data_IF_133798873029
#
_entry.id   IF_133798873029
#
_cell.length_a   1.000
_cell.length_b   1.000
_cell.length_c   1.000
_cell.angle_alpha   90.00
_cell.angle_beta   90.00
_cell.angle_gamma   90.00
#
_symmetry.space_group_name_H-M   'P 1'
#
loop_
_entity.id
_entity.type
_entity.pdbx_description
1 polymer ?
#
# COMPACT_ATOMS: atom_id res chain seq x y z
N UNK A 1 -13.64 17.62 -13.64
CA UNK A 1 -13.51 16.01 -14.02
C UNK A 1 -12.97 15.59 -15.08
N UNK A 2 -12.90 16.46 -16.50
CA UNK A 2 -12.35 16.13 -17.68
C UNK A 2 -10.70 16.03 -17.66
N UNK A 3 -9.85 16.48 -16.00
CA UNK A 3 -8.24 15.92 -15.99
C UNK A 3 -8.09 14.75 -15.89
N UNK A 4 -8.73 14.35 -14.78
CA UNK A 4 -8.22 12.60 -14.28
C UNK A 4 -9.30 11.83 -14.97
N UNK A 5 -9.67 11.81 -16.46
CA UNK A 5 -10.87 11.21 -17.42
C UNK A 5 -10.36 10.18 -17.65
N UNK A 6 -9.37 9.82 -18.00
CA UNK A 6 -8.20 8.52 -18.48
C UNK A 6 -7.59 7.80 -17.29
N UNK A 7 -7.35 8.40 -16.26
CA UNK A 7 -7.67 7.61 -15.05
C UNK A 7 -8.43 6.95 -14.49
N UNK A 8 -9.57 7.65 -14.46
CA UNK A 8 -10.68 7.13 -14.13
C UNK A 8 -11.12 5.93 -14.82
N UNK A 9 -11.46 6.13 -16.40
CA UNK A 9 -11.24 5.03 -17.13
C UNK A 9 -10.73 3.67 -16.69
N UNK A 10 -9.27 3.91 -16.74
CA UNK A 10 -8.29 2.46 -16.70
C UNK A 10 -8.61 2.25 -15.24
N UNK A 11 -9.05 3.01 -14.42
CA UNK A 11 -9.22 2.61 -13.17
C UNK A 11 -10.61 1.65 -13.22
N UNK A 12 -11.45 2.07 -13.83
CA UNK A 12 -12.84 1.25 -13.97
C UNK A 12 -12.38 -0.18 -14.60
N UNK A 13 -11.72 0.27 -15.62
CA UNK A 13 -11.44 -1.31 -16.22
C UNK A 13 -10.52 -1.78 -15.71
N UNK A 14 -9.47 -1.69 -14.72
CA UNK A 14 -8.37 -2.50 -14.10
C UNK A 14 -9.91 -3.14 -12.94
N UNK A 15 -10.51 -2.58 -12.37
CA UNK A 15 -11.19 -2.87 -11.50
C UNK A 15 -12.51 -3.70 -11.75
N UNK A 16 -13.13 -3.80 -12.94
CA UNK A 16 -13.97 -4.80 -14.02
C UNK A 16 -12.87 -6.26 -14.30
N UNK A 17 -12.20 -5.89 -15.20
CA UNK A 17 -11.34 -6.79 -15.26
C UNK A 17 -10.44 -7.67 -13.92
N UNK A 18 -9.75 -7.01 -12.77
CA UNK A 18 -9.57 -7.23 -11.49
C UNK A 18 -11.05 -8.21 -11.47
N UNK A 19 -12.13 -8.04 -10.71
CA UNK A 19 -13.11 -8.99 -10.21
C UNK A 19 -13.37 -10.15 -11.28
N UNK A 20 -13.56 -9.70 -13.02
CA UNK A 20 -13.90 -11.20 -13.65
C UNK A 20 -13.00 -11.95 -13.76
N UNK A 21 -11.50 -11.65 -13.38
CA UNK A 21 -10.62 -13.26 -13.15
C UNK A 21 -10.40 -13.06 -11.90
N UNK A 22 -10.86 -12.38 -10.84
CA UNK A 22 -11.38 -13.39 -10.06
C UNK A 22 -12.53 -14.34 -9.70
N UNK A 23 -13.38 -13.89 -10.13
CA UNK A 23 -14.71 -15.01 -10.47
C UNK A 23 -14.47 -15.39 -11.43
N UNK A 24 -13.34 -15.89 -12.20
CA UNK A 24 -13.43 -16.68 -13.61
C UNK A 24 -12.21 -17.84 -13.61
N UNK A 25 -11.10 -17.47 -12.72
CA UNK A 25 -10.20 -18.67 -12.63
C UNK A 25 -9.13 -18.34 -11.55
N UNK A 26 -9.78 -17.33 -10.40
CA UNK A 26 -9.06 -17.38 -9.33
C UNK A 26 -9.92 -17.95 -8.02
N UNK A 27 -10.48 -18.98 -8.39
CA UNK A 27 -11.40 -19.94 -7.46
C UNK A 27 -10.66 -21.39 -6.82
N UNK A 28 -9.01 -20.84 -6.28
CA UNK A 28 -8.60 -22.09 -5.64
C UNK A 28 -7.91 -20.90 -4.68
N UNK A 29 -7.28 -22.22 -3.56
CA UNK A 29 -6.19 -21.44 -2.20
C UNK A 29 -5.28 -22.10 -2.83
N UNK A 30 -4.33 -21.42 -2.66
CA UNK A 30 -2.75 -21.62 -2.27
C UNK A 30 -2.37 -22.06 -0.66
N UNK A 31 -1.58 -22.99 -0.49
CA UNK A 31 -0.91 -23.44 0.91
C UNK A 31 -1.10 -22.14 2.06
N UNK A 32 -0.28 -21.04 1.28
CA UNK A 32 0.15 -19.65 2.12
C UNK A 32 -1.42 -18.98 2.43
N UNK A 33 -2.15 -18.79 1.22
CA UNK A 33 -3.42 -18.45 1.38
C UNK A 33 -4.73 -18.91 2.40
N UNK A 34 -4.46 -20.26 1.97
CA UNK A 34 -5.09 -20.65 3.20
C UNK A 34 -5.32 -20.72 4.40
N UNK A 35 -3.88 -20.31 5.05
CA UNK A 35 -3.20 -20.41 6.33
C UNK A 35 -3.98 -18.56 6.47
N UNK A 36 -3.66 -17.57 6.09
CA UNK A 36 -4.20 -16.13 6.19
C UNK A 36 -5.70 -16.27 6.09
N UNK A 37 -6.33 -17.28 5.26
CA UNK A 37 -8.25 -17.74 5.32
C UNK A 37 -8.23 -18.24 6.57
N UNK A 38 -7.70 -19.50 6.88
CA UNK A 38 -7.57 -19.55 8.80
C UNK A 38 -7.94 -18.83 9.52
N UNK A 39 -6.89 -17.82 9.66
CA UNK A 39 -6.35 -16.54 10.65
C UNK A 39 -7.84 -15.69 10.39
N UNK A 40 -7.92 -15.66 8.85
CA UNK A 40 -8.90 -15.50 8.81
C UNK A 40 -10.43 -15.41 9.25
N UNK A 41 -10.58 -16.38 9.45
CA UNK A 41 -11.94 -17.22 10.25
C UNK A 41 -11.72 -17.05 11.52
N UNK A 42 -10.49 -17.43 11.89
CA UNK A 42 -10.03 -17.73 13.52
C UNK A 42 -10.50 -16.06 14.11
N UNK A 43 -10.07 -15.35 13.48
CA UNK A 43 -10.63 -13.71 13.81
C UNK A 43 -11.93 -13.28 14.15
N UNK A 44 -12.45 -13.44 12.78
CA UNK A 44 -14.34 -13.87 12.38
C UNK A 44 -14.59 -14.43 14.22
N UNK A 45 -14.01 -15.91 13.85
CA UNK A 45 -14.75 -16.86 15.21
C UNK A 45 -14.82 -15.96 16.78
N UNK A 46 -13.06 -14.88 16.83
CA UNK A 46 -13.26 -14.46 18.00
C UNK A 46 -12.50 -15.45 18.75
N UNK A 47 -11.42 -16.09 18.29
CA UNK A 47 -10.68 -17.70 18.51
C UNK A 47 -9.54 -16.91 18.89
N UNK A 48 -9.04 -16.41 17.75
CA UNK A 48 -7.36 -15.55 17.67
C UNK A 48 -7.22 -14.63 17.17
N UNK A 49 -6.62 -13.07 17.60
CA UNK A 49 -6.22 -11.79 17.18
C UNK A 49 -4.16 -11.91 17.03
N UNK A 50 -3.90 -12.57 15.41
CA UNK A 50 -2.81 -12.67 15.43
C UNK A 50 -2.01 -11.27 15.21
N UNK A 51 -0.47 -10.72 15.76
CA UNK A 51 0.23 -10.02 14.92
C UNK A 51 1.20 -10.45 13.74
N UNK A 52 1.72 -11.55 13.40
CA UNK A 52 2.42 -12.04 12.53
C UNK A 52 1.31 -13.47 11.86
N UNK A 53 1.93 -13.64 10.36
CA UNK A 53 1.10 -14.90 9.94
C UNK A 53 1.57 -15.91 11.18
N UNK A 54 0.64 -17.38 10.84
CA UNK A 54 0.68 -18.59 11.62
C UNK A 54 1.66 -19.36 11.07
N UNK A 55 2.63 -19.81 12.11
CA UNK A 55 3.79 -20.13 11.99
C UNK A 55 5.13 -19.40 11.94
N UNK A 56 5.13 -18.41 11.30
CA UNK A 56 6.20 -17.54 11.73
C UNK A 56 6.11 -16.19 12.50
N UNK A 57 7.51 -15.91 13.09
CA UNK A 57 7.77 -14.79 13.85
C UNK A 57 7.52 -13.25 13.05
N UNK A 58 7.08 -13.60 11.68
CA UNK A 58 7.33 -12.32 10.83
C UNK A 58 6.09 -11.92 9.70
N UNK A 59 6.41 -10.91 8.91
CA UNK A 59 5.57 -10.89 7.98
C UNK A 59 3.85 -10.50 8.81
N UNK A 60 4.06 -9.56 9.57
CA UNK A 60 2.45 -8.61 10.03
C UNK A 60 1.43 -8.28 8.76
N UNK A 61 1.99 -7.94 7.56
CA UNK A 61 1.21 -7.96 6.51
C UNK A 61 0.38 -9.14 6.53
N UNK A 62 0.12 -10.13 6.14
CA UNK A 62 -0.44 -11.56 5.71
C UNK A 62 -1.25 -11.62 7.30
N UNK A 63 -0.77 -10.93 8.85
CA UNK A 63 -1.71 -10.37 9.44
C UNK A 63 -3.20 -9.61 9.69
N UNK A 64 -2.70 -8.39 8.91
CA UNK A 64 -3.55 -7.55 8.13
C UNK A 64 -4.42 -7.68 7.04
N UNK A 65 -3.92 -8.86 5.96
CA UNK A 65 -4.88 -9.32 5.60
C UNK A 65 -6.02 -10.51 6.13
N UNK A 66 -5.15 -10.85 7.27
CA UNK A 66 -6.43 -11.64 7.48
C UNK A 66 -7.55 -10.78 8.22
N UNK A 67 -7.31 -9.64 8.95
CA UNK A 67 -8.30 -9.10 9.26
C UNK A 67 -9.03 -8.42 8.19
N UNK A 68 -8.49 -8.31 7.37
CA UNK A 68 -9.36 -7.55 6.04
C UNK A 68 -10.49 -9.05 5.55
N UNK A 69 -9.48 -10.15 5.31
CA UNK A 69 -10.65 -11.04 5.03
C UNK A 69 -11.51 -11.84 6.02
N UNK A 70 -11.17 -11.52 7.62
CA UNK A 70 -12.63 -11.66 8.51
C UNK A 70 -13.72 -10.37 8.16
N UNK A 71 -13.23 -9.89 8.15
CA UNK A 71 -14.42 -8.43 7.59
C UNK A 71 -15.12 -9.02 6.37
N UNK A 72 -14.34 -9.61 5.44
CA UNK A 72 -15.08 -10.25 4.19
C UNK A 72 -15.87 -10.91 4.42
N UNK A 73 -15.54 -11.72 5.43
CA UNK A 73 -16.59 -13.25 5.67
C UNK A 73 -17.38 -13.40 6.47
N UNK A 74 -17.05 -12.37 6.97
CA UNK A 74 -19.13 -11.62 8.04
C UNK A 74 -19.69 -11.24 7.01
N UNK A 75 -19.40 -10.10 5.90
CA UNK A 75 -20.36 -9.60 4.80
C UNK A 75 -21.05 -10.54 3.77
N UNK A 76 -19.87 -11.81 3.18
CA UNK A 76 -20.28 -12.72 2.10
C UNK A 76 -19.78 -14.24 2.45
N UNK A 77 -19.57 -14.54 3.26
CA UNK A 77 -19.12 -15.54 3.94
C UNK A 77 -17.55 -16.34 3.66
N UNK A 78 -17.44 -17.12 4.75
CA UNK A 78 -16.00 -17.95 4.16
C UNK A 78 -16.18 -18.66 3.07
N UNK A 79 -14.82 -18.00 2.29
CA UNK A 79 -14.59 -18.30 0.90
C UNK A 79 -13.62 -17.74 0.35
N UNK A 80 -13.07 -18.50 -1.27
CA UNK A 80 -11.89 -17.83 -1.79
C UNK A 80 -12.34 -16.65 -2.13
N UNK A 81 -13.78 -16.47 -3.27
CA UNK A 81 -13.73 -15.03 -3.03
C UNK A 81 -13.81 -13.69 -2.39
N UNK A 82 -14.52 -14.23 -0.95
CA UNK A 82 -14.15 -12.76 -0.26
C UNK A 82 -12.64 -12.73 0.33
N UNK A 83 -12.14 -14.06 0.61
CA UNK A 83 -10.76 -14.05 1.05
C UNK A 83 -9.97 -12.86 -0.01
N UNK A 84 -9.52 -13.38 -1.29
CA UNK A 84 -9.15 -12.30 -2.49
C UNK A 84 -9.62 -11.57 -2.95
N UNK A 85 -10.97 -11.17 -2.86
CA UNK A 85 -11.66 -10.22 -2.89
C UNK A 85 -10.93 -8.47 -2.45
N UNK A 86 -11.11 -9.04 -1.23
CA UNK A 86 -10.29 -8.23 -0.24
C UNK A 86 -8.53 -7.70 -0.71
N UNK A 87 -8.50 -8.57 -1.38
CA UNK A 87 -6.66 -8.00 -1.73
C UNK A 87 -6.79 -7.53 -2.89
N UNK A 88 -8.10 -7.53 -4.06
CA UNK A 88 -8.32 -6.90 -5.34
C UNK A 88 -8.61 -5.82 -5.16
N UNK A 89 -9.59 -5.25 -3.68
CA UNK A 89 -9.73 -3.76 -3.01
C UNK A 89 -8.10 -2.87 -2.84
N UNK A 90 -7.22 -3.82 -1.99
CA UNK A 90 -6.18 -3.09 -1.85
C UNK A 90 -5.18 -2.96 -3.00
N UNK A 91 -5.18 -3.84 -3.63
CA UNK A 91 -4.76 -3.67 -5.39
C UNK A 91 -5.32 -2.02 -6.11
N UNK A 92 -6.53 -2.22 -6.09
CA UNK A 92 -6.99 -1.05 -6.28
C UNK A 92 -6.73 0.24 -5.64
N UNK A 93 -6.48 0.06 -4.44
CA UNK A 93 -6.31 1.50 -3.48
C UNK A 93 -4.68 1.54 -4.00
N UNK A 94 -3.86 0.45 -4.40
CA UNK A 94 -2.27 0.77 -4.29
C UNK A 94 -2.18 1.88 -6.32
N UNK A 95 -3.28 0.97 -6.62
CA UNK A 95 -3.45 1.86 -7.89
C UNK A 95 -3.36 3.03 -8.15
N UNK A 96 -4.58 3.46 -7.08
CA UNK A 96 -4.66 4.97 -7.04
C UNK A 96 -4.09 5.97 -6.23
N UNK A 97 -3.56 5.36 -5.04
CA UNK A 97 -2.06 5.56 -4.53
C UNK A 97 -1.03 5.98 -5.26
N UNK A 98 -0.49 5.33 -6.13
CA UNK A 98 0.54 5.13 -6.93
C UNK A 98 0.32 6.24 -8.53
N UNK A 99 -0.94 6.61 -8.57
CA UNK A 99 -1.29 7.72 -9.35
C UNK A 99 -1.37 8.96 -8.74
N UNK A 100 -1.82 8.72 -7.49
CA UNK A 100 -2.24 10.17 -6.47
C UNK A 100 -0.34 10.93 -6.56
N UNK A 101 0.81 9.62 -6.23
CA UNK A 101 1.82 9.75 -5.91
C UNK A 101 2.46 10.44 -7.28
N UNK A 102 2.62 10.06 -8.33
CA UNK A 102 3.09 10.47 -9.71
C UNK A 102 2.31 11.99 -9.92
N UNK A 103 1.08 11.76 -9.48
CA UNK A 103 0.66 13.37 -9.46
C UNK A 103 1.38 14.33 -8.89
N UNK A 104 1.88 14.10 -7.85
CA UNK A 104 2.45 14.84 -6.80
C UNK A 104 3.27 15.20 -6.60
N UNK A 105 4.48 14.04 -7.40
CA UNK A 105 6.07 14.16 -7.99
C UNK A 105 6.76 14.69 -9.30
N UNK A 106 5.39 14.32 -10.61
CA UNK A 106 5.23 14.87 -11.78
C UNK A 106 4.20 14.92 -12.29
N UNK A 107 4.32 15.28 -13.51
CA UNK A 107 2.83 15.78 -14.44
C UNK A 107 1.80 14.55 -14.63
N UNK A 108 0.76 15.12 -14.81
CA UNK A 108 -0.42 13.99 -15.15
C UNK A 108 0.03 13.19 -16.02
N UNK A 109 0.19 13.42 -17.06
CA UNK A 109 0.59 12.62 -18.30
C UNK A 109 1.72 11.82 -17.81
N UNK A 110 2.78 12.08 -17.29
CA UNK A 110 3.60 10.71 -16.43
C UNK A 110 2.78 9.68 -15.69
N UNK A 111 2.04 10.33 -14.54
CA UNK A 111 1.55 9.83 -13.48
C UNK A 111 0.60 9.01 -14.22
N UNK A 112 -0.13 9.23 -15.16
CA UNK A 112 -1.18 8.01 -15.77
C UNK A 112 -0.07 6.79 -16.64
N UNK A 113 0.48 7.43 -16.87
CA UNK A 113 1.73 5.86 -18.36
C UNK A 113 2.76 5.22 -16.93
N UNK A 114 2.65 5.89 -15.68
CA UNK A 114 3.22 4.78 -14.70
C UNK A 114 2.14 4.19 -13.41
N UNK A 115 0.71 4.68 -13.70
CA UNK A 115 -0.49 3.82 -13.26
C UNK A 115 -0.80 2.71 -14.09
N UNK A 116 -0.71 2.83 -15.69
CA UNK A 116 -0.62 2.30 -16.48
C UNK A 116 0.28 1.16 -16.47
N UNK A 117 1.83 1.36 -16.56
CA UNK A 117 2.81 0.40 -16.16
C UNK A 117 2.39 -0.23 -14.97
N UNK A 118 2.14 -0.06 -14.08
CA UNK A 118 2.08 -0.84 -12.90
C UNK A 118 0.54 -1.77 -12.87
N UNK A 119 -0.48 -1.45 -13.87
CA UNK A 119 -1.70 -1.84 -13.93
C UNK A 119 -1.23 -3.21 -14.61
N UNK A 120 -0.26 -3.04 -15.76
CA UNK A 120 -0.13 -4.14 -16.87
C UNK A 120 0.81 -4.64 -16.44
N UNK A 121 1.75 -4.74 -15.47
CA UNK A 121 3.25 -5.58 -15.37
C UNK A 121 2.71 -6.56 -14.70
N UNK A 122 3.12 -7.57 -15.78
CA UNK A 122 2.57 -9.01 -15.49
C UNK A 122 2.84 -9.53 -14.04
N UNK A 123 4.25 -9.77 -13.53
CA UNK A 123 4.56 -9.82 -12.48
C UNK A 123 3.20 -9.42 -11.28
N UNK A 124 3.00 -8.00 -11.30
CA UNK A 124 1.98 -7.65 -10.44
C UNK A 124 0.46 -8.12 -10.54
N UNK A 125 0.21 -8.58 -12.45
CA UNK A 125 -1.09 -8.93 -12.33
C UNK A 125 -1.00 -10.49 -10.99
N UNK A 126 -0.11 -11.01 -11.15
CA UNK A 126 -0.27 -12.48 -10.05
C UNK A 126 -0.29 -11.82 -9.00
N UNK A 127 0.41 -10.69 -8.31
CA UNK A 127 0.73 -10.58 -6.70
C UNK A 127 -0.73 -9.57 -6.73
N UNK A 128 -1.56 -9.41 -7.45
CA UNK A 128 -2.71 -8.32 -6.99
C UNK A 128 -3.99 -9.38 -6.80
N UNK A 129 -3.57 -10.62 -6.62
CA UNK A 129 -4.53 -12.02 -6.46
C UNK A 129 -4.13 -13.14 -5.09
N UNK A 130 -2.99 -12.64 -5.11
CA UNK A 130 -1.94 -13.40 -3.86
C UNK A 130 -2.62 -12.98 -2.52
N UNK A 131 -3.03 -13.59 -1.73
CA UNK A 131 -2.88 -13.55 0.07
C UNK A 131 -1.87 -13.79 0.15
N UNK A 132 -0.81 -12.72 0.59
CA UNK A 132 0.17 -13.11 1.32
C UNK A 132 1.24 -12.10 2.19
N UNK A 133 0.05 -11.06 2.41
CA UNK A 133 0.52 -9.68 2.97
C UNK A 133 1.70 -9.00 2.51
N UNK A 134 2.03 -9.26 0.75
CA UNK A 134 2.71 -7.96 0.09
C UNK A 134 1.98 -6.90 -0.16
N UNK A 135 0.65 -6.86 -0.19
CA UNK A 135 -0.48 -5.53 -0.62
C UNK A 135 0.01 -4.40 0.39
N UNK A 136 0.82 -4.55 1.37
CA UNK A 136 1.08 -3.81 2.43
C UNK A 136 2.47 -2.71 1.81
N UNK A 137 2.98 -3.67 1.31
CA UNK A 137 4.76 -3.41 0.76
C UNK A 137 3.84 -2.42 -0.39
N UNK A 138 3.17 -2.70 -1.35
CA UNK A 138 2.82 -1.86 -2.54
C UNK A 138 2.11 -1.02 -1.91
N UNK A 139 1.33 -0.62 -0.58
CA UNK A 139 1.05 0.66 -0.08
C UNK A 139 2.07 1.71 0.62
N UNK A 140 2.62 0.78 0.79
CA UNK A 140 3.76 1.60 1.76
C UNK A 140 4.53 2.61 1.09
N UNK A 141 5.01 2.15 -0.12
CA UNK A 141 5.68 2.95 -1.21
C UNK A 141 4.65 4.34 -1.11
N UNK A 142 3.79 4.50 -1.69
CA UNK A 142 2.82 5.64 -2.36
C UNK A 142 2.49 6.50 -0.93
N UNK A 143 2.45 5.51 -0.06
CA UNK A 143 1.92 6.80 1.33
C UNK A 143 3.08 7.07 1.88
N UNK A 144 4.06 6.72 2.22
CA UNK A 144 5.56 7.33 2.77
C UNK A 144 5.85 8.00 1.84
N UNK A 145 5.80 7.86 0.33
CA UNK A 145 6.73 9.57 -0.65
C UNK A 145 5.58 10.52 -0.62
N UNK A 146 4.02 10.10 -0.29
CA UNK A 146 3.10 11.64 -0.82
C UNK A 146 3.20 11.94 0.72
N UNK A 147 4.00 11.20 2.19
CA UNK A 147 4.15 12.10 3.71
C UNK A 147 4.85 12.49 3.16
N UNK A 148 6.54 11.99 2.87
CA UNK A 148 7.42 12.67 2.68
C UNK A 148 7.45 14.24 1.77
N UNK A 149 6.78 13.68 0.75
CA UNK A 149 7.46 14.84 -0.07
C UNK A 149 5.85 16.37 0.31
N UNK A 150 5.01 15.82 1.38
CA UNK A 150 4.04 16.74 1.83
C UNK A 150 4.63 17.36 3.08
N UNK A 151 5.88 17.19 3.92
CA UNK A 151 6.68 17.25 4.66
C UNK A 151 7.54 18.61 4.14
N UNK A 152 8.36 17.87 2.90
CA UNK A 152 8.99 19.05 2.76
C UNK A 152 9.00 19.66 1.75
N UNK A 153 7.83 19.97 1.23
CA UNK A 153 6.32 21.18 0.37
C UNK A 153 6.51 22.19 1.40
N UNK A 154 6.92 22.11 3.18
CA UNK A 154 6.90 22.97 3.56
C UNK A 154 8.23 23.25 5.04
N UNK A 155 8.57 24.68 4.61
CA UNK A 155 9.64 25.52 5.24
C UNK A 155 9.50 24.85 6.94
N UNK A 156 8.25 25.10 7.41
CA UNK A 156 7.93 24.14 8.71
C UNK A 156 7.04 23.39 8.75
N UNK A 157 7.69 21.91 9.17
CA UNK A 157 6.65 20.42 8.90
C UNK A 157 5.96 20.74 10.02
N UNK A 158 4.59 20.29 9.78
CA UNK A 158 3.61 20.08 10.61
C UNK A 158 3.63 18.99 11.59
N UNK A 159 3.87 18.99 13.08
CA UNK A 159 3.66 17.77 13.74
C UNK A 159 3.14 16.19 13.32
N UNK A 160 2.08 17.07 12.87
CA UNK A 160 0.99 16.00 12.65
C UNK A 160 1.39 14.65 11.22
N UNK A 161 2.16 15.70 10.25
CA UNK A 161 2.65 15.36 9.56
C UNK A 161 3.80 14.25 9.72
N UNK A 162 4.81 14.70 10.44
CA UNK A 162 5.77 14.11 10.96
C UNK A 162 5.40 12.51 12.03
N UNK A 163 4.74 12.86 12.87
CA UNK A 163 3.78 11.50 13.67
C UNK A 163 3.22 10.38 12.28
N UNK A 164 2.45 11.03 11.76
CA UNK A 164 1.91 10.22 10.44
C UNK A 164 2.81 9.41 9.65
N UNK A 165 3.74 9.95 9.41
CA UNK A 165 5.34 9.84 8.61
C UNK A 165 5.83 8.61 9.49
N UNK A 166 6.06 8.99 10.88
CA UNK A 166 6.55 7.72 11.51
C UNK A 166 6.22 6.71 11.76
N UNK A 167 4.59 6.84 11.74
CA UNK A 167 3.68 5.20 12.09
C UNK A 167 3.34 5.06 11.05
N UNK A 168 3.04 5.46 9.88
CA UNK A 168 3.52 4.72 8.11
C UNK A 168 4.51 3.96 8.20
N UNK A 169 5.44 4.82 8.55
CA UNK A 169 7.38 3.59 8.52
C UNK A 169 7.21 2.84 9.56
N UNK A 170 6.96 2.79 10.86
CA UNK A 170 6.97 1.95 11.79
C UNK A 170 5.83 0.49 11.04
N UNK A 171 4.47 0.98 10.66
CA UNK A 171 3.59 -0.19 9.79
C UNK A 171 4.18 -0.75 8.59
N UNK A 172 4.58 0.02 7.89
CA UNK A 172 5.42 -0.46 6.83
C UNK A 172 6.27 -1.25 7.10
N UNK A 173 7.32 -1.15 8.27
CA UNK A 173 8.27 -2.20 8.60
C UNK A 173 7.61 -3.71 9.55
N UNK A 174 7.14 -2.97 10.19
CA UNK A 174 6.34 -4.18 11.12
C UNK A 174 5.45 -5.07 9.60
N UNK A 175 4.59 -4.51 8.85
CA UNK A 175 4.04 -5.71 7.92
C UNK A 175 4.94 -6.07 6.94
N UNK A 176 5.99 -5.72 6.49
CA UNK A 176 7.39 -6.39 5.89
C UNK A 176 8.33 -5.79 6.34
N UNK A 177 9.50 -6.44 7.29
CA UNK A 177 10.96 -6.21 7.21
C UNK A 177 11.80 -5.59 5.85
N UNK A 178 11.28 -6.02 4.61
CA UNK A 178 12.22 -5.39 3.41
C UNK A 178 12.08 -3.90 3.17
N UNK A 179 10.83 -3.03 3.92
CA UNK A 179 10.46 -1.71 4.22
C UNK A 179 11.76 -0.64 4.75
N UNK A 180 12.43 -1.54 5.02
CA UNK A 180 13.54 -1.15 6.19
C UNK A 180 14.55 -0.22 5.51
N UNK A 181 14.81 -0.64 4.21
CA UNK A 181 15.52 0.38 3.37
C UNK A 181 15.48 1.26 2.52
N UNK A 182 14.09 1.35 2.58
CA UNK A 182 13.16 2.45 1.76
C UNK A 182 12.52 3.37 2.41
N UNK A 183 12.59 3.37 4.30
CA UNK A 183 12.10 3.99 5.23
C UNK A 183 12.94 4.70 5.66
N UNK A 184 14.38 3.73 6.01
CA UNK A 184 15.94 4.59 6.10
C UNK A 184 16.18 5.34 5.04
N UNK A 185 15.97 5.34 4.02
CA UNK A 185 16.72 6.37 2.78
C UNK A 185 15.58 7.16 2.88
N UNK A 186 14.27 7.50 3.16
CA UNK A 186 13.31 8.49 3.29
C UNK A 186 13.85 9.24 4.40
N UNK A 187 13.88 8.77 5.51
CA UNK A 187 14.23 9.69 6.41
C UNK A 187 15.50 10.30 6.74
N UNK A 188 16.77 9.49 6.04
CA UNK A 188 18.21 9.92 5.94
C UNK A 188 18.01 11.41 5.15
N UNK A 189 17.18 11.40 3.46
CA UNK A 189 16.81 12.13 3.24
C UNK A 189 16.36 13.29 3.88
N UNK A 190 15.01 13.35 4.69
CA UNK A 190 14.77 14.10 5.10
C UNK A 190 15.34 14.67 6.33
N UNK A 191 15.59 13.94 6.85
CA UNK A 191 17.26 14.57 8.24
C UNK A 191 17.84 15.38 7.21
N UNK A 192 18.68 15.56 6.27
CA UNK A 192 19.87 15.43 5.63
C UNK A 192 19.31 16.94 4.73
N UNK A 193 18.01 17.32 3.93
CA UNK A 193 17.58 18.26 3.54
C UNK A 193 17.18 19.25 4.42
N UNK A 194 16.54 18.83 5.72
CA UNK A 194 16.36 20.00 6.91
C UNK A 194 17.74 20.88 7.68
N UNK A 195 18.38 19.84 7.59
CA UNK A 195 20.09 20.17 7.87
C UNK A 195 20.55 21.41 7.13
N UNK A 196 20.38 20.77 5.83
CA UNK A 196 20.98 21.83 4.54
C UNK A 196 20.08 23.13 4.62
N UNK A 197 18.73 23.29 4.72
CA UNK A 197 17.87 24.31 4.98
C UNK A 197 18.34 25.16 6.43
N UNK A 198 18.24 24.77 7.18
CA UNK A 198 18.61 25.33 8.21
C UNK A 198 20.28 26.07 7.91
N UNK A 199 21.45 25.32 7.77
CA UNK A 199 22.88 25.63 7.32
C UNK A 199 22.36 26.76 6.29
N UNK A 200 21.36 27.03 5.32
CA UNK A 200 21.73 28.24 4.14
C UNK A 200 20.67 29.52 5.08
N UNK A 201 20.11 29.04 5.79
CA UNK A 201 19.15 30.20 6.45
C UNK A 201 20.09 31.44 6.82
N UNK A 202 20.80 31.19 7.82
CA UNK A 202 21.40 32.21 7.70
C UNK A 202 23.01 33.04 6.46
N UNK A 203 22.68 32.21 6.07
CA UNK A 203 23.94 32.47 4.53
C UNK A 203 22.95 33.65 3.81
N UNK A 204 22.01 33.79 3.67
CA UNK A 204 20.80 34.27 2.60
C UNK A 204 20.36 35.79 3.77
N UNK A 205 20.83 36.43 4.68
CA UNK A 205 20.52 37.07 5.58
C UNK A 205 21.55 38.02 5.45
N UNK A 206 23.15 37.77 5.06
CA UNK A 206 23.99 38.57 4.98
C UNK A 206 24.15 39.23 3.65
N UNK A 207 23.55 39.06 2.71
CA UNK A 207 23.10 39.01 1.19
C UNK A 207 22.62 40.25 0.92
#
# INVERSE_FOLDING_TARGET
MRRHAFFIGLFVCVAAAGFAILFASQTHVHSDEAIIGLMGKHILEGRHFPFYMYGQPYNAGAAWEAYVASVAFALFGVGVVPLKGGIVVLSLLCLFLFYRMGCALYDQRTAVFAAVAFALTPTLLKWHFQVRGYSWYFLSIPVLTLLFASIESTSVPKPRKLLLFGLASGLSIWCLELAVPLVAALWLLLILRRRISLTNAPAGLIG
#
